data_IF_481981067733
#
_entry.id   IF_481981067733
#
_cell.length_a   1.000
_cell.length_b   1.000
_cell.length_c   1.000
_cell.angle_alpha   90.00
_cell.angle_beta   90.00
_cell.angle_gamma   90.00
#
_symmetry.space_group_name_H-M   'P 1'
#
loop_
_entity.id
_entity.type
_entity.pdbx_description
1 polymer ?
#
# COMPACT_ATOMS: atom_id res chain seq x y z
N UNK A 1 -1.67 14.44 -10.57
CA UNK A 1 -1.90 13.10 -10.11
C UNK A 1 -0.18 12.22 -10.06
N UNK A 2 0.29 11.80 -9.49
CA UNK A 2 1.61 10.84 -9.19
C UNK A 2 0.75 9.54 -8.48
N UNK A 3 2.00 8.34 -9.48
CA UNK A 3 2.12 7.32 -8.86
C UNK A 3 3.08 7.25 -7.44
N UNK A 4 3.18 6.62 -6.90
CA UNK A 4 4.12 6.04 -6.08
C UNK A 4 4.41 5.21 -5.06
N UNK A 5 5.65 4.25 -4.88
CA UNK A 5 5.32 3.03 -4.23
C UNK A 5 6.30 3.35 -2.38
N UNK A 6 5.93 2.82 -1.91
CA UNK A 6 6.34 2.90 -0.21
C UNK A 6 7.08 1.53 0.01
N UNK A 7 7.99 1.59 0.07
CA UNK A 7 8.81 0.08 0.57
C UNK A 7 9.92 0.17 1.79
N UNK A 8 10.21 -1.11 2.31
CA UNK A 8 11.26 -0.76 3.60
C UNK A 8 12.73 -1.02 2.56
N UNK A 9 13.71 -0.97 3.27
CA UNK A 9 15.25 -1.04 2.82
C UNK A 9 15.43 -1.69 4.38
N UNK A 10 16.20 -2.95 4.14
CA UNK A 10 16.57 -3.74 4.86
C UNK A 10 18.32 -4.27 4.68
N UNK A 11 19.15 -3.53 5.51
CA UNK A 11 20.64 -3.62 4.93
C UNK A 11 21.15 -3.90 3.56
N UNK A 12 20.53 -2.52 2.60
CA UNK A 12 20.78 -2.51 1.24
C UNK A 12 19.58 -3.89 0.36
N UNK A 13 18.80 -4.58 1.21
CA UNK A 13 17.76 -5.54 0.58
C UNK A 13 16.67 -4.75 0.65
N UNK A 14 15.50 -4.71 -0.40
CA UNK A 14 14.10 -4.42 -0.34
C UNK A 14 13.70 -5.38 -0.50
N UNK A 15 12.88 -5.89 0.66
CA UNK A 15 11.60 -7.04 0.25
C UNK A 15 10.39 -6.72 -0.30
N UNK A 16 10.40 -7.81 -1.11
CA UNK A 16 8.92 -8.03 -2.13
C UNK A 16 8.99 -6.81 -3.13
N UNK A 17 10.43 -6.79 -3.55
CA UNK A 17 10.66 -5.65 -4.73
C UNK A 17 9.80 -6.01 -6.30
N UNK A 18 9.91 -7.40 -6.49
CA UNK A 18 8.54 -7.91 -7.52
C UNK A 18 7.69 -7.09 -7.48
N UNK A 19 6.78 -7.66 -6.43
CA UNK A 19 5.38 -7.37 -5.92
C UNK A 19 5.50 -5.40 -6.23
N UNK A 20 6.31 -4.93 -5.73
CA UNK A 20 6.31 -3.21 -5.93
C UNK A 20 6.36 -2.94 -7.42
N UNK A 21 7.08 -3.34 -7.63
CA UNK A 21 7.54 -3.09 -9.06
C UNK A 21 6.73 -3.88 -10.30
N UNK A 22 5.81 -4.48 -10.33
CA UNK A 22 4.75 -4.87 -10.63
C UNK A 22 3.73 -4.09 -10.25
N UNK A 23 2.82 -3.61 -9.52
CA UNK A 23 1.94 -2.81 -8.84
C UNK A 23 2.14 -1.31 -9.70
N UNK A 24 3.51 -0.73 -9.51
CA UNK A 24 3.88 0.64 -10.17
C UNK A 24 3.54 0.41 -11.98
N UNK A 25 4.14 -0.34 -12.41
CA UNK A 25 4.38 -1.19 -13.70
C UNK A 25 2.89 -0.91 -14.42
N UNK A 26 1.97 -1.49 -13.87
CA UNK A 26 0.44 -1.79 -13.71
C UNK A 26 -0.42 -0.62 -14.09
N UNK A 27 0.08 0.09 -12.60
CA UNK A 27 -0.94 1.10 -12.62
C UNK A 27 -0.49 2.31 -13.54
N UNK A 28 0.97 2.72 -14.18
CA UNK A 28 1.81 3.23 -14.96
C UNK A 28 0.73 3.11 -16.50
N UNK A 29 0.59 2.03 -16.65
CA UNK A 29 0.10 1.65 -18.11
C UNK A 29 -1.53 2.06 -17.86
N UNK A 30 -2.17 1.68 -17.05
CA UNK A 30 -3.35 2.00 -16.59
C UNK A 30 -3.95 3.07 -17.01
N UNK A 31 -2.95 4.31 -16.34
CA UNK A 31 -3.15 5.73 -15.90
C UNK A 31 -2.61 6.39 -17.51
N UNK A 32 -1.53 6.05 -18.06
CA UNK A 32 -1.19 6.57 -19.25
C UNK A 32 0.33 7.09 -18.71
N UNK A 33 1.17 6.62 -17.66
CA UNK A 33 2.13 6.89 -17.05
C UNK A 33 3.20 6.16 -18.09
N UNK A 34 4.46 6.92 -18.35
CA UNK A 34 5.38 6.63 -19.20
C UNK A 34 6.34 5.65 -18.01
N UNK A 35 6.43 4.49 -17.99
CA UNK A 35 7.04 4.01 -16.88
C UNK A 35 8.65 3.76 -17.49
N UNK A 36 9.87 4.02 -17.47
CA UNK A 36 10.91 4.22 -17.57
C UNK A 36 11.96 3.08 -16.78
N UNK A 37 11.70 1.21 -17.02
CA UNK A 37 12.47 0.46 -16.53
C UNK A 37 14.07 0.47 -16.32
N UNK A 38 14.57 0.97 -16.99
CA UNK A 38 15.94 1.09 -16.92
C UNK A 38 16.54 2.48 -15.58
N UNK A 39 15.41 3.30 -15.84
CA UNK A 39 15.48 4.18 -14.82
C UNK A 39 15.41 3.93 -13.26
N UNK A 40 13.89 3.40 -13.56
CA UNK A 40 13.42 2.89 -12.03
C UNK A 40 14.42 1.70 -11.72
N UNK A 41 15.03 0.35 -11.89
CA UNK A 41 16.36 -0.07 -12.14
C UNK A 41 17.75 0.79 -11.08
N UNK A 42 17.93 1.71 -11.92
CA UNK A 42 18.94 2.95 -11.05
C UNK A 42 18.80 3.41 -10.34
N UNK A 43 17.56 4.13 -9.95
CA UNK A 43 17.05 4.91 -8.80
C UNK A 43 17.14 3.56 -7.35
N UNK A 44 16.48 2.56 -7.44
CA UNK A 44 17.04 1.14 -6.70
C UNK A 44 18.54 0.73 -6.12
N UNK A 45 19.01 0.79 -7.52
CA UNK A 45 20.52 0.25 -6.88
C UNK A 45 21.52 1.50 -6.01
N UNK A 46 21.10 3.20 -6.56
CA UNK A 46 21.39 3.72 -6.16
C UNK A 46 20.79 4.08 -4.73
N UNK A 47 19.57 3.90 -4.34
CA UNK A 47 19.50 3.95 -2.85
C UNK A 47 19.77 2.99 -1.97
N UNK A 48 19.86 1.34 -2.88
CA UNK A 48 20.16 0.14 -1.78
C UNK A 48 21.89 0.46 -1.55
N UNK A 49 22.40 0.83 -2.88
CA UNK A 49 24.07 1.22 -2.28
C UNK A 49 24.11 1.97 -1.08
N UNK A 50 23.50 3.53 -1.23
CA UNK A 50 23.53 4.40 -0.24
C UNK A 50 22.95 3.98 1.07
N UNK A 51 21.88 3.24 1.65
CA UNK A 51 21.50 2.72 2.34
C UNK A 51 21.72 1.32 2.37
N UNK A 52 22.95 0.65 2.40
CA UNK A 52 23.21 -0.72 2.53
C UNK A 52 23.27 -1.06 3.92
N UNK A 53 23.54 -0.18 5.30
CA UNK A 53 23.00 -0.77 6.18
C UNK A 53 22.12 -0.21 6.63
N UNK A 54 21.47 -0.66 8.40
CA UNK A 54 20.13 0.18 8.73
C UNK A 54 18.91 -0.56 7.83
N UNK A 55 17.86 -0.26 9.11
CA UNK A 55 16.86 -0.13 8.16
C UNK A 55 15.72 1.55 7.87
N UNK A 56 15.09 1.62 6.62
CA UNK A 56 14.48 2.95 6.55
C UNK A 56 13.04 2.43 5.56
N UNK A 57 12.48 3.66 5.49
CA UNK A 57 11.40 3.51 4.78
C UNK A 57 11.76 4.96 3.21
N UNK A 58 11.99 3.84 2.34
CA UNK A 58 11.81 4.49 0.98
C UNK A 58 10.69 5.20 0.27
N UNK A 59 10.34 5.74 -0.20
CA UNK A 59 9.39 6.46 -1.10
C UNK A 59 9.77 6.68 -2.58
N UNK A 60 9.28 6.06 -3.19
CA UNK A 60 9.71 6.60 -4.86
C UNK A 60 8.19 6.70 -5.65
N UNK A 61 8.41 8.06 -6.14
CA UNK A 61 7.33 8.98 -6.76
C UNK A 61 7.62 8.73 -8.18
N UNK A 62 7.06 8.29 -9.23
CA UNK A 62 6.80 8.68 -10.58
C UNK A 62 5.75 10.10 -10.56
N UNK A 63 6.23 10.45 -11.17
CA UNK A 63 5.24 12.00 -11.76
C UNK A 63 5.41 11.82 -13.30
N UNK A 64 4.40 12.97 -13.16
CA UNK A 64 3.90 13.03 -15.13
C UNK A 64 4.98 13.37 -16.08
N UNK A 65 5.78 13.41 -15.57
CA UNK A 65 6.76 13.90 -16.72
C UNK A 65 8.16 12.81 -16.90
N UNK A 66 7.21 11.28 -16.41
CA UNK A 66 8.04 9.88 -16.19
C UNK A 66 9.68 10.04 -15.60
N UNK A 67 9.44 11.11 -14.59
CA UNK A 67 10.99 11.27 -13.60
C UNK A 67 10.54 10.76 -12.39
N UNK A 68 11.32 10.10 -11.69
CA UNK A 68 11.62 9.69 -9.63
C UNK A 68 12.18 10.33 -9.49
N UNK A 69 11.47 10.69 -8.35
CA UNK A 69 12.17 11.14 -7.15
C UNK A 69 11.93 10.03 -5.32
N UNK A 70 12.79 10.47 -5.28
CA UNK A 70 13.31 8.98 -4.08
C UNK A 70 13.31 9.76 -2.79
N UNK A 71 12.64 9.51 -1.59
CA UNK A 71 12.62 9.62 -0.33
C UNK A 71 13.05 9.09 0.69
N UNK A 72 14.21 9.01 1.56
CA UNK A 72 14.17 8.18 2.47
C UNK A 72 14.37 8.54 3.66
N UNK A 73 13.40 7.92 4.64
CA UNK A 73 12.95 8.20 6.23
C UNK A 73 13.34 7.20 7.01
N UNK A 74 13.82 7.78 8.46
CA UNK A 74 13.93 6.05 9.52
C UNK A 74 12.77 5.75 9.08
N UNK A 75 12.49 4.40 9.18
CA UNK A 75 11.04 3.51 9.83
C UNK A 75 10.08 4.12 11.50
N UNK A 76 9.34 4.06 11.44
CA UNK A 76 8.48 4.46 12.29
C UNK A 76 8.82 3.55 13.66
N UNK A 77 8.91 3.73 14.60
CA UNK A 77 9.28 2.87 15.95
C UNK A 77 7.76 2.58 16.65
N UNK A 78 7.03 2.56 15.66
CA UNK A 78 5.67 2.27 16.92
C UNK A 78 4.97 1.30 16.26
N UNK A 79 4.44 0.66 17.34
CA UNK A 79 4.44 -1.09 17.74
C UNK A 79 2.80 -1.10 17.46
N UNK A 80 1.99 -0.13 18.28
CA UNK A 80 0.37 -0.52 18.14
C UNK A 80 -0.46 1.04 17.13
N UNK A 81 -2.09 0.87 17.06
CA UNK A 81 -1.85 1.71 16.45
C UNK A 81 -3.21 1.84 16.90
N UNK A 82 -4.22 3.21 17.11
CA UNK A 82 -5.70 3.23 17.31
C UNK A 82 -6.21 3.46 15.96
N UNK A 83 -7.65 3.01 15.70
CA UNK A 83 -8.57 3.16 14.56
C UNK A 83 -9.84 3.43 14.96
N UNK A 84 -10.53 4.04 14.00
CA UNK A 84 -11.55 3.96 14.20
C UNK A 84 -12.28 3.49 12.58
N UNK A 85 -13.77 3.03 12.27
CA UNK A 85 -14.36 2.89 11.42
C UNK A 85 -14.60 4.20 10.51
N UNK A 86 -14.18 4.24 9.05
CA UNK A 86 -15.09 5.16 7.96
C UNK A 86 -15.52 4.46 6.47
N UNK A 87 -16.91 4.95 6.46
CA UNK A 87 -17.33 4.60 5.43
C UNK A 87 -16.74 4.95 4.39
N UNK A 88 -16.24 4.30 3.37
CA UNK A 88 -15.62 4.80 1.84
C UNK A 88 -16.80 5.59 1.39
N UNK A 89 -16.60 6.64 0.59
CA UNK A 89 -17.45 7.01 0.05
C UNK A 89 -17.69 7.11 -1.49
N UNK A 90 -19.18 6.93 -1.93
CA UNK A 90 -19.93 6.13 -3.06
C UNK A 90 -19.37 6.66 -4.10
N UNK A 91 -18.56 8.31 -4.25
CA UNK A 91 -18.73 8.97 -5.42
C UNK A 91 -17.05 9.01 -5.30
N UNK A 92 -16.11 8.31 -4.77
CA UNK A 92 -14.92 7.59 -5.07
C UNK A 92 -14.96 7.32 -6.50
N UNK A 93 -13.93 7.95 -7.34
CA UNK A 93 -12.96 7.16 -8.94
C UNK A 93 -12.48 6.20 -8.65
N UNK A 94 -12.93 4.48 -8.83
CA UNK A 94 -12.50 3.28 -8.70
C UNK A 94 -10.89 3.72 -8.92
N UNK A 95 -10.80 4.05 -9.87
CA UNK A 95 -9.19 4.69 -10.23
C UNK A 95 -8.22 5.25 -9.17
N UNK A 96 -8.61 5.95 -7.91
CA UNK A 96 -8.05 6.55 -6.98
C UNK A 96 -7.74 5.20 -5.78
N UNK A 97 -9.12 5.05 -5.94
CA UNK A 97 -8.82 3.17 -5.12
C UNK A 97 -8.12 2.07 -4.95
N UNK A 98 -7.88 1.84 -6.61
CA UNK A 98 -6.83 0.33 -7.27
C UNK A 98 -5.81 1.00 -7.31
N UNK A 99 -5.09 1.65 -7.33
CA UNK A 99 -3.87 2.69 -7.72
C UNK A 99 -3.20 3.18 -6.90
N UNK A 100 -1.85 3.10 -6.44
CA UNK A 100 -1.60 4.01 -5.40
C UNK A 100 -0.91 5.66 -6.10
N UNK A 101 -1.86 6.31 -5.73
CA UNK A 101 -2.02 7.46 -6.41
C UNK A 101 -1.60 8.85 -5.40
N UNK A 102 -1.19 9.88 -5.49
CA UNK A 102 -1.33 10.93 -4.28
C UNK A 102 -2.60 11.30 -4.28
N UNK A 103 -3.81 11.09 -5.34
CA UNK A 103 -5.44 11.33 -5.06
C UNK A 103 -5.53 10.80 -4.52
N UNK A 104 -5.52 10.97 -2.62
CA UNK A 104 -5.93 9.72 -1.58
C UNK A 104 -6.88 10.81 -1.04
N UNK A 105 -7.78 11.56 -1.31
CA UNK A 105 -8.59 12.46 -0.67
C UNK A 105 -9.66 11.56 0.00
N UNK A 106 -10.18 10.43 -0.45
CA UNK A 106 -11.06 9.27 0.02
C UNK A 106 -10.48 9.26 1.63
N UNK A 107 -9.30 8.86 1.64
CA UNK A 107 -8.60 8.89 3.05
C UNK A 107 -8.28 9.52 4.09
N UNK A 108 -8.66 10.83 3.51
CA UNK A 108 -8.70 11.76 4.98
C UNK A 108 -9.35 11.57 5.78
N UNK A 109 -9.04 11.90 7.37
CA UNK A 109 -9.83 11.91 8.10
C UNK A 109 -9.23 13.02 9.56
N UNK A 110 -9.80 13.39 10.42
CA UNK A 110 -9.66 14.20 11.36
C UNK A 110 -8.72 13.89 12.47
N UNK A 111 -7.53 12.86 12.01
CA UNK A 111 -6.69 12.03 13.16
C UNK A 111 -7.10 12.13 14.95
N UNK A 112 -8.17 11.75 14.92
CA UNK A 112 -8.61 11.74 16.69
C UNK A 112 -8.21 10.04 16.99
N UNK A 113 -8.33 9.20 15.42
CA UNK A 113 -7.47 8.04 16.05
C UNK A 113 -6.14 7.84 14.68
N UNK A 114 -5.21 6.83 15.18
CA UNK A 114 -3.68 7.14 14.02
C UNK A 114 -4.67 6.60 12.63
N UNK A 115 -5.35 5.98 12.55
CA UNK A 115 -5.64 5.24 10.85
C UNK A 115 -7.22 5.05 11.18
N UNK A 116 -7.51 4.94 10.34
CA UNK A 116 -9.34 4.81 10.02
C UNK A 116 -9.36 3.37 9.13
N UNK A 117 -9.94 2.38 9.63
CA UNK A 117 -10.58 1.30 8.51
C UNK A 117 -11.72 1.68 7.64
N UNK A 118 -11.41 1.66 6.95
CA UNK A 118 -12.44 1.44 5.64
C UNK A 118 -13.83 0.49 5.46
N UNK A 119 -14.25 0.86 5.24
CA UNK A 119 -15.38 -0.32 5.19
C UNK A 119 -16.46 0.18 4.21
N UNK A 120 -17.23 -0.33 3.30
CA UNK A 120 -18.55 -0.37 2.64
C UNK A 120 -19.58 0.26 3.47
N UNK A 121 -20.54 0.83 2.87
CA UNK A 121 -21.82 1.14 3.24
C UNK A 121 -22.47 -0.09 4.07
N UNK A 122 -22.73 -1.51 3.35
CA UNK A 122 -23.15 -2.88 3.83
C UNK A 122 -22.28 -3.24 5.09
N UNK A 123 -21.11 -2.35 5.23
CA UNK A 123 -20.00 -3.23 6.41
C UNK A 123 -19.64 -3.64 6.05
N UNK A 124 -19.25 -4.13 4.89
CA UNK A 124 -17.90 -5.24 4.36
C UNK A 124 -16.77 -4.26 5.04
N UNK A 125 -15.94 -4.91 5.81
CA UNK A 125 -14.44 -4.32 6.11
C UNK A 125 -13.18 -4.60 5.21
N UNK A 126 -12.95 -3.33 4.39
CA UNK A 126 -12.06 -3.26 3.23
C UNK A 126 -10.19 -3.13 3.76
N UNK A 127 -9.93 -1.56 4.62
CA UNK A 127 -8.62 -1.58 4.03
C UNK A 127 -8.47 -0.50 5.45
N UNK A 128 -6.99 -0.36 6.07
CA UNK A 128 -6.42 0.80 6.59
C UNK A 128 -6.36 1.70 5.42
N UNK A 129 -6.39 3.18 5.65
CA UNK A 129 -5.86 4.52 5.28
C UNK A 129 -4.56 3.83 4.99
N UNK A 130 -3.55 3.13 5.35
CA UNK A 130 -1.94 3.36 5.18
C UNK A 130 -1.50 1.74 4.42
N UNK A 131 -2.43 0.90 4.74
CA UNK A 131 -2.76 -0.77 3.83
C UNK A 131 -3.68 -1.74 4.53
N UNK A 132 -3.52 -2.45 3.92
CA UNK A 132 -4.64 -3.84 4.17
C UNK A 132 -4.60 -4.33 5.67
N UNK A 133 -5.92 -4.69 5.87
CA UNK A 133 -5.88 -5.33 7.48
C UNK A 133 -5.41 -6.78 7.27
N UNK A 134 -5.39 -7.48 8.48
CA UNK A 134 -4.88 -9.21 8.36
C UNK A 134 -5.35 -9.04 9.94
N UNK A 135 -6.38 -9.72 9.93
CA UNK A 135 -7.48 -10.45 11.12
C UNK A 135 -6.58 -11.79 11.74
N UNK A 136 -5.97 -12.24 12.74
CA UNK A 136 -6.00 -13.13 13.26
C UNK A 136 -7.21 -13.90 14.39
N UNK A 137 -7.55 -15.10 13.80
CA UNK A 137 -8.63 -15.61 14.46
C UNK A 137 -8.33 -17.20 14.36
N UNK A 138 -8.37 -18.05 15.62
CA UNK A 138 -7.87 -18.96 15.76
C UNK A 138 -6.45 -19.65 15.26
N UNK A 139 -5.43 -18.48 14.86
CA UNK A 139 -3.89 -18.69 15.20
C UNK A 139 -4.16 -18.77 13.11
N UNK A 140 -5.12 -18.34 12.69
CA UNK A 140 -4.74 -18.37 11.20
C UNK A 140 -5.16 -16.89 10.68
N UNK A 141 -4.73 -16.44 9.48
CA UNK A 141 -4.48 -15.00 9.61
C UNK A 141 -5.81 -14.60 8.00
N UNK A 142 -6.69 -13.98 8.13
CA UNK A 142 -7.70 -13.48 7.13
C UNK A 142 -7.34 -12.26 6.76
N UNK A 143 -7.47 -11.62 5.35
CA UNK A 143 -7.73 -10.57 4.85
C UNK A 143 -9.23 -10.34 4.13
N UNK A 144 -10.02 -8.92 3.89
CA UNK A 144 -10.82 -9.25 3.12
C UNK A 144 -10.86 -9.52 1.51
N UNK A 145 -11.64 -10.40 1.12
CA UNK A 145 -11.71 -10.63 -0.43
C UNK A 145 -11.60 -8.93 -1.38
N UNK A 146 -10.43 -9.36 -2.30
CA UNK A 146 -10.86 -7.86 -2.96
C UNK A 146 -11.79 -8.14 -4.39
N UNK A 147 -12.23 -7.65 -4.19
CA UNK A 147 -13.34 -6.76 -5.19
C UNK A 147 -13.26 -5.56 -6.01
N UNK A 148 -12.04 -5.08 -6.30
CA UNK A 148 -11.63 -4.01 -7.05
C UNK A 148 -12.37 -2.52 -5.82
N UNK A 149 -12.36 -2.75 -4.45
CA UNK A 149 -12.43 -2.34 -3.42
C UNK A 149 -11.81 -1.35 -2.73
N UNK A 150 -10.34 -2.04 -2.92
CA UNK A 150 -9.71 -1.27 -1.96
C UNK A 150 -7.70 -1.47 -2.42
N UNK A 151 -7.17 -0.43 -2.15
CA UNK A 151 -5.74 -1.03 -3.02
C UNK A 151 -5.16 -2.12 -1.98
N UNK A 152 -4.86 -2.94 -3.60
CA UNK A 152 -4.33 -4.41 -3.16
C UNK A 152 -2.44 -4.32 -3.04
N UNK A 153 -1.99 -4.59 -2.08
CA UNK A 153 -1.09 -4.10 -0.70
C UNK A 153 0.09 -4.88 -1.43
N UNK A 154 1.54 -5.16 -1.94
CA UNK A 154 2.22 -5.81 -2.14
C UNK A 154 2.51 -6.70 -0.75
N UNK A 155 2.48 -6.78 0.38
CA UNK A 155 2.55 -7.78 1.55
C UNK A 155 1.39 -9.12 1.46
N UNK A 156 0.05 -8.27 1.44
CA UNK A 156 -1.15 -8.98 1.08
C UNK A 156 -0.86 -9.97 0.21
N UNK A 157 -0.27 -9.32 -1.04
CA UNK A 157 -0.46 -10.05 -2.18
C UNK A 157 0.55 -11.40 -1.78
N UNK A 158 1.88 -10.85 -1.65
CA UNK A 158 3.08 -11.83 -1.14
C UNK A 158 2.58 -13.02 -0.10
N UNK A 159 1.91 -12.36 1.18
CA UNK A 159 1.19 -13.42 2.23
C UNK A 159 0.20 -14.31 1.47
N UNK A 160 -0.74 -13.93 0.72
CA UNK A 160 -1.61 -15.10 -0.01
C UNK A 160 -0.52 -16.04 -1.29
N UNK A 161 0.49 -15.47 -1.80
CA UNK A 161 0.84 -16.37 -2.94
C UNK A 161 1.85 -17.11 -1.70
N UNK A 162 1.88 -16.87 -0.81
CA UNK A 162 2.70 -17.76 0.03
C UNK A 162 2.09 -18.78 0.71
N UNK A 163 0.79 -18.63 0.82
CA UNK A 163 -0.13 -19.89 2.02
C UNK A 163 -0.45 -19.36 3.12
N UNK A 164 0.14 -18.01 3.69
CA UNK A 164 0.07 -17.57 4.96
C UNK A 164 -1.10 -16.96 5.37
N UNK A 165 -1.90 -16.05 4.22
CA UNK A 165 -3.25 -15.25 4.43
C UNK A 165 -3.94 -16.05 3.71
N UNK A 166 -5.45 -16.01 4.43
CA UNK A 166 -6.53 -16.66 3.43
C UNK A 166 -7.62 -15.44 3.06
N UNK A 167 -8.40 -15.25 2.05
CA UNK A 167 -9.52 -14.83 2.10
C UNK A 167 -10.59 -14.66 2.33
N UNK A 168 -11.05 -13.50 3.47
CA UNK A 168 -11.99 -14.02 4.32
C UNK A 168 -12.88 -12.62 4.25
N UNK A 169 -14.32 -12.10 4.06
CA UNK A 169 -14.58 -11.26 4.23
C UNK A 169 -15.46 -11.33 5.91
N UNK A 170 -15.19 -10.18 6.31
CA UNK A 170 -15.92 -9.40 7.78
C UNK A 170 -16.90 -8.50 7.36
N UNK A 171 -17.93 -8.29 8.18
CA UNK A 171 -18.45 -7.03 8.71
C UNK A 171 -17.58 -6.76 9.67
N UNK A 172 -17.71 -5.23 10.30
CA UNK A 172 -17.48 -4.24 11.33
C UNK A 172 -17.99 -4.83 12.08
N UNK A 173 -19.38 -5.15 12.31
CA UNK A 173 -20.00 -5.97 13.72
C UNK A 173 -19.05 -6.73 14.42
N UNK A 174 -18.22 -7.70 13.38
CA UNK A 174 -17.67 -8.58 14.09
C UNK A 174 -16.09 -8.09 14.64
N UNK A 175 -15.83 -7.09 14.71
CA UNK A 175 -14.46 -6.67 15.10
C UNK A 175 -14.66 -6.06 16.23
#
# INVERSE_FOLDING_TARGET
MQLFETMKIDNGHIPRLTYHTNRIKCSSERLNFKFDEHAWRNELNDVTTKYHSGQYRLKIVLNAESKFETIVSPLPEKSSFTAKFQVLPKVVNPTFIKNKTTERKHLAHNHETDLILLTSEDGKVLEFDIGNIVIEEDGKWYTPSYKDDFLKGCMRDYLIDSDKLVEKDFNKNEL
#
